data_IF_603637190349
#
_entry.id   IF_603637190349
#
_cell.length_a   1.000
_cell.length_b   1.000
_cell.length_c   1.000
_cell.angle_alpha   90.00
_cell.angle_beta   90.00
_cell.angle_gamma   90.00
#
_symmetry.space_group_name_H-M   'P 1'
#
loop_
_entity.id
_entity.type
_entity.pdbx_description
1 polymer ?
#
# COMPACT_ATOMS: atom_id res chain seq x y z
N UNK A 1 10.01 -35.04 -2.10
CA UNK A 1 10.41 -33.82 -3.08
C UNK A 1 10.00 -34.12 -4.32
N UNK A 2 9.25 -32.66 -4.39
CA UNK A 2 8.97 -31.90 -6.03
C UNK A 2 9.24 -30.94 -5.64
N UNK A 3 10.27 -30.22 -6.08
CA UNK A 3 9.78 -28.53 -5.69
C UNK A 3 9.26 -28.30 -7.16
N UNK A 4 7.85 -27.94 -7.50
CA UNK A 4 7.55 -27.38 -8.93
C UNK A 4 8.56 -25.86 -9.21
N UNK A 5 9.33 -26.22 -9.79
CA UNK A 5 9.97 -24.89 -10.26
C UNK A 5 9.07 -23.81 -11.04
N UNK A 6 8.68 -22.61 -10.48
CA UNK A 6 8.30 -21.59 -10.61
C UNK A 6 8.81 -20.99 -12.22
N UNK A 7 8.11 -21.49 -13.06
CA UNK A 7 9.21 -20.99 -14.56
C UNK A 7 8.80 -19.14 -14.83
N UNK A 8 9.51 -18.50 -14.74
CA UNK A 8 9.39 -17.04 -14.95
C UNK A 8 8.83 -17.35 -16.81
N UNK A 9 7.77 -16.83 -16.97
CA UNK A 9 6.74 -16.58 -17.99
C UNK A 9 8.00 -15.55 -19.10
N UNK A 10 8.52 -16.32 -20.42
CA UNK A 10 9.33 -15.61 -21.51
C UNK A 10 9.04 -14.23 -21.95
N UNK A 11 9.49 -13.58 -22.48
CA UNK A 11 9.42 -12.40 -22.89
C UNK A 11 8.49 -12.80 -24.32
N UNK A 12 8.54 -14.12 -25.13
CA UNK A 12 7.72 -14.29 -26.18
C UNK A 12 6.35 -14.18 -25.77
N UNK A 13 6.01 -15.50 -24.41
CA UNK A 13 5.09 -15.89 -23.87
C UNK A 13 4.00 -14.09 -23.51
N UNK A 14 4.85 -13.78 -22.54
CA UNK A 14 4.54 -11.91 -22.46
C UNK A 14 3.90 -11.66 -23.73
N UNK A 15 4.37 -11.37 -25.29
CA UNK A 15 4.08 -10.86 -26.20
C UNK A 15 2.60 -11.42 -26.53
N UNK A 16 2.64 -12.67 -26.58
CA UNK A 16 1.46 -13.76 -26.86
C UNK A 16 0.31 -13.12 -26.40
N UNK A 17 0.66 -13.59 -24.96
CA UNK A 17 -0.92 -12.65 -23.88
C UNK A 17 -1.10 -11.04 -24.27
N UNK A 18 0.05 -10.78 -24.61
CA UNK A 18 -0.61 -8.88 -24.54
C UNK A 18 -1.31 -8.74 -25.87
N UNK A 19 -0.60 -9.57 -26.83
CA UNK A 19 -1.58 -9.33 -28.73
C UNK A 19 -2.78 -9.92 -28.75
N UNK A 20 -3.12 -11.06 -27.73
CA UNK A 20 -4.46 -11.49 -27.57
C UNK A 20 -5.28 -10.87 -26.74
N UNK A 21 -5.22 -10.12 -25.46
CA UNK A 21 -5.48 -9.50 -24.79
C UNK A 21 -5.87 -7.67 -25.67
N UNK A 22 -5.07 -7.54 -26.05
CA UNK A 22 -4.99 -6.11 -26.90
C UNK A 22 -5.70 -6.10 -28.03
N UNK A 23 -6.06 -7.53 -28.98
CA UNK A 23 -6.95 -7.08 -30.10
C UNK A 23 -8.70 -7.71 -29.80
N UNK A 24 -8.75 -8.84 -28.58
CA UNK A 24 -10.03 -8.57 -28.11
C UNK A 24 -10.90 -8.04 -27.31
N UNK A 25 -10.29 -6.98 -26.44
CA UNK A 25 -10.56 -6.34 -25.39
C UNK A 25 -10.08 -4.68 -25.41
N UNK A 26 -8.91 -4.32 -26.08
CA UNK A 26 -8.81 -3.04 -25.97
C UNK A 26 -9.41 -2.44 -27.22
N UNK A 27 -9.28 -3.63 -28.15
CA UNK A 27 -9.89 -2.29 -29.45
C UNK A 27 -10.88 -1.84 -29.74
N UNK A 28 -12.43 -2.43 -28.83
CA UNK A 28 -13.48 -1.81 -29.02
C UNK A 28 -13.57 -0.52 -27.92
N UNK A 29 -13.20 -1.29 -26.54
CA UNK A 29 -12.86 -0.15 -25.51
C UNK A 29 -12.32 1.39 -25.99
N UNK A 30 -10.95 1.25 -26.51
CA UNK A 30 -10.39 2.61 -27.18
C UNK A 30 -11.00 3.39 -28.45
N UNK A 31 -11.67 2.70 -29.29
CA UNK A 31 -12.22 3.15 -30.16
C UNK A 31 -13.68 3.51 -30.20
N UNK A 32 -14.20 2.76 -29.03
CA UNK A 32 -15.58 3.81 -28.46
C UNK A 32 -15.39 4.66 -27.12
N UNK A 33 -14.10 4.65 -26.64
CA UNK A 33 -13.88 6.31 -26.07
C UNK A 33 -13.12 7.35 -26.79
N UNK A 34 -12.34 6.79 -27.98
CA UNK A 34 -11.74 7.55 -28.77
C UNK A 34 -12.82 8.73 -29.59
N UNK A 35 -14.07 7.82 -29.63
CA UNK A 35 -15.26 8.71 -30.08
C UNK A 35 -16.31 9.92 -29.26
N UNK A 36 -16.16 9.44 -27.81
CA UNK A 36 -16.44 10.25 -26.66
C UNK A 36 -15.62 11.52 -26.93
N UNK A 37 -14.23 11.52 -26.92
CA UNK A 37 -13.18 12.79 -26.48
C UNK A 37 -13.34 13.52 -27.65
N UNK A 38 -13.89 13.13 -28.83
CA UNK A 38 -14.02 14.68 -29.87
C UNK A 38 -14.57 15.52 -29.15
N UNK A 39 -15.21 15.25 -28.31
CA UNK A 39 -16.37 16.70 -27.65
C UNK A 39 -16.11 16.87 -25.63
N UNK A 40 -14.89 16.25 -25.95
CA UNK A 40 -15.05 15.94 -24.09
C UNK A 40 -14.12 17.37 -23.67
N UNK A 41 -14.51 17.91 -22.28
CA UNK A 41 -13.74 19.04 -22.11
C UNK A 41 -12.52 18.26 -21.03
N UNK A 42 -11.27 19.48 -20.57
CA UNK A 42 -10.11 19.17 -20.66
C UNK A 42 -10.29 17.73 -19.42
N UNK A 43 -10.65 18.32 -18.37
CA UNK A 43 -11.22 17.23 -17.04
C UNK A 43 -11.88 15.37 -17.31
N UNK A 44 -12.69 15.89 -18.70
CA UNK A 44 -13.03 14.75 -19.20
C UNK A 44 -12.24 13.68 -19.62
N UNK A 45 -11.32 14.48 -20.57
CA UNK A 45 -10.21 13.95 -21.68
C UNK A 45 -9.55 13.13 -20.33
N UNK A 46 -8.67 13.98 -19.45
CA UNK A 46 -7.88 13.77 -18.18
C UNK A 46 -8.01 12.47 -17.74
N UNK A 47 -9.39 12.23 -17.03
CA UNK A 47 -10.27 10.93 -16.50
C UNK A 47 -10.40 9.89 -17.14
N UNK A 48 -10.83 9.86 -18.44
CA UNK A 48 -10.49 9.05 -19.27
C UNK A 48 -9.41 8.23 -19.46
N UNK A 49 -8.03 9.35 -20.11
CA UNK A 49 -6.90 9.21 -20.19
C UNK A 49 -6.30 8.17 -19.18
N UNK A 50 -6.78 8.60 -17.84
CA UNK A 50 -6.21 8.24 -16.27
C UNK A 50 -6.61 6.53 -16.29
N UNK A 51 -8.53 6.61 -16.85
CA UNK A 51 -9.20 5.33 -16.77
C UNK A 51 -8.30 4.20 -17.67
N UNK A 52 -8.27 4.92 -18.73
CA UNK A 52 -7.92 3.81 -19.98
C UNK A 52 -5.90 3.86 -19.58
N UNK A 53 -5.38 4.57 -19.18
CA UNK A 53 -4.09 4.34 -18.41
C UNK A 53 -4.22 3.34 -17.77
N UNK A 54 -4.87 3.04 -16.50
CA UNK A 54 -4.93 1.97 -15.26
C UNK A 54 -5.69 0.58 -16.06
N UNK A 55 -6.17 0.49 -16.77
CA UNK A 55 -7.03 -0.62 -17.58
C UNK A 55 -5.74 -1.32 -18.18
N UNK A 56 -5.05 -0.23 -19.07
CA UNK A 56 -3.66 -1.07 -19.73
C UNK A 56 -2.55 -1.96 -19.05
N UNK A 57 -2.26 -0.43 -18.15
CA UNK A 57 -1.31 -0.85 -16.93
C UNK A 57 -1.52 -2.23 -15.87
N UNK A 58 -3.01 -2.73 -16.04
CA UNK A 58 -3.05 -4.39 -15.55
C UNK A 58 -2.89 -5.16 -16.25
N UNK A 59 -2.39 -5.04 -17.58
CA UNK A 59 -2.55 -6.12 -18.48
C UNK A 59 -0.96 -6.43 -18.18
N UNK A 60 -0.17 -5.61 -17.72
CA UNK A 60 1.86 -5.88 -17.92
C UNK A 60 2.08 -5.95 -16.22
N UNK A 61 2.41 -6.80 -15.82
CA UNK A 61 3.04 -6.58 -14.45
C UNK A 61 4.15 -5.57 -14.07
N UNK A 62 3.38 -4.82 -13.21
CA UNK A 62 4.02 -3.28 -12.51
C UNK A 62 5.51 -3.50 -11.91
N UNK A 63 6.05 -2.62 -12.48
CA UNK A 63 7.70 -2.76 -11.73
C UNK A 63 7.29 -1.49 -10.66
N UNK A 64 8.72 -1.94 -9.61
CA UNK A 64 8.53 -1.21 -8.69
C UNK A 64 8.73 0.55 -8.76
N UNK A 65 9.07 1.23 -9.86
CA UNK A 65 8.46 2.46 -10.45
C UNK A 65 6.91 2.86 -10.28
N UNK A 66 6.31 1.41 -11.25
CA UNK A 66 4.86 2.08 -11.42
C UNK A 66 4.62 2.11 -10.06
N UNK A 67 4.70 1.33 -9.19
CA UNK A 67 4.13 1.05 -7.76
C UNK A 67 4.16 2.39 -6.87
N UNK A 68 5.77 2.82 -7.00
CA UNK A 68 6.08 4.13 -6.13
C UNK A 68 5.34 5.21 -6.48
N UNK A 69 5.62 5.51 -8.17
CA UNK A 69 5.23 6.78 -8.77
C UNK A 69 3.86 6.89 -8.67
N UNK A 70 2.94 5.86 -8.88
CA UNK A 70 1.33 5.15 -8.97
C UNK A 70 0.95 5.83 -7.16
N UNK A 71 1.37 5.43 -6.02
CA UNK A 71 1.19 5.69 -5.24
C UNK A 71 1.49 7.21 -4.21
N UNK A 72 2.85 7.51 -5.21
CA UNK A 72 2.54 8.93 -4.65
C UNK A 72 1.33 10.04 -5.70
N UNK A 73 0.91 9.59 -6.66
CA UNK A 73 -0.59 9.87 -6.99
C UNK A 73 -1.70 9.43 -6.46
N UNK A 74 -1.53 8.90 -5.40
CA UNK A 74 -2.89 8.14 -4.67
C UNK A 74 -3.38 6.96 -4.43
N UNK A 75 -2.97 6.09 -5.88
CA UNK A 75 -3.44 4.85 -6.52
C UNK A 75 -2.09 3.91 -5.25
N UNK A 76 -3.38 3.11 -5.94
CA UNK A 76 -3.39 1.54 -4.73
C UNK A 76 -3.07 0.46 -5.97
N UNK A 77 -1.97 -0.73 -6.06
CA UNK A 77 -2.03 -1.80 -6.58
C UNK A 77 -3.00 -2.78 -5.58
N UNK A 78 -3.57 -3.93 -6.63
CA UNK A 78 -4.23 -4.92 -5.68
C UNK A 78 -4.00 -5.97 -7.18
N UNK A 79 -3.76 -7.56 -6.56
CA UNK A 79 -3.87 -8.69 -7.33
C UNK A 79 -5.50 -8.66 -7.06
N UNK A 80 -5.92 -9.12 -8.22
CA UNK A 80 -7.82 -9.48 -8.55
C UNK A 80 -7.67 -11.03 -7.89
N UNK A 81 -8.32 -11.26 -7.36
CA UNK A 81 -8.62 -12.70 -6.62
C UNK A 81 -8.97 -14.10 -7.98
N UNK A 82 -8.28 -14.99 -7.61
CA UNK A 82 -9.03 -16.18 -8.80
C UNK A 82 -8.29 -15.33 -10.07
N UNK A 83 -7.34 -14.68 -10.02
CA UNK A 83 -6.33 -14.51 -11.29
C UNK A 83 -4.63 -14.70 -10.78
N UNK A 84 -4.08 -15.75 -11.97
CA UNK A 84 -2.45 -16.00 -11.57
C UNK A 84 -1.84 -14.66 -12.08
N UNK A 85 -2.28 -13.72 -12.90
CA UNK A 85 -1.76 -12.56 -13.38
C UNK A 85 -2.53 -11.42 -13.52
N UNK A 86 -3.36 -10.95 -12.74
CA UNK A 86 -4.06 -9.67 -13.13
C UNK A 86 -4.03 -9.15 -11.67
N UNK A 87 -3.63 -7.60 -12.40
CA UNK A 87 -3.57 -6.99 -11.28
C UNK A 87 -4.94 -5.51 -11.43
N UNK A 88 -4.99 -4.77 -9.75
CA UNK A 88 -5.43 -3.39 -10.26
C UNK A 88 -5.40 -2.31 -9.50
N UNK A 89 -5.74 -1.18 -10.49
CA UNK A 89 -5.05 0.13 -9.40
C UNK A 89 -6.47 0.75 -9.37
N UNK A 90 -6.40 1.35 -7.95
CA UNK A 90 -7.68 1.69 -7.59
C UNK A 90 -7.04 3.04 -6.72
N UNK A 91 -7.79 3.89 -6.92
CA UNK A 91 -8.29 5.50 -6.49
C UNK A 91 -9.26 5.68 -5.72
N UNK A 92 -8.92 6.23 -4.50
CA UNK A 92 -10.56 6.52 -3.53
C UNK A 92 -10.21 7.79 -3.57
N UNK A 93 -11.44 8.39 -3.17
CA UNK A 93 -11.39 10.29 -3.40
C UNK A 93 -10.88 10.69 -2.01
N UNK A 94 -11.21 9.45 -1.22
CA UNK A 94 -10.69 10.39 0.36
C UNK A 94 -9.85 9.27 0.86
N UNK A 95 -8.78 9.36 2.19
CA UNK A 95 -7.47 8.83 2.66
C UNK A 95 -8.23 9.41 4.22
N UNK A 96 -7.88 8.57 5.11
CA UNK A 96 -7.56 8.39 6.04
C UNK A 96 -6.20 8.51 6.88
N UNK A 97 -5.77 9.47 7.25
CA UNK A 97 -4.23 9.45 8.04
C UNK A 97 -4.03 10.05 8.95
N UNK A 98 -3.20 9.61 9.68
CA UNK A 98 -2.99 10.70 11.01
C UNK A 98 -1.08 11.24 10.31
N UNK A 99 -0.64 12.05 11.26
CA UNK A 99 0.07 13.17 10.73
C UNK A 99 0.15 13.82 12.78
N UNK A 100 1.65 14.44 12.44
CA UNK A 100 2.27 14.60 14.26
C UNK A 100 1.16 15.54 14.72
N UNK A 101 0.31 16.04 14.42
CA UNK A 101 -0.62 17.34 14.31
C UNK A 101 -2.11 16.55 15.25
N UNK A 102 -2.14 15.60 14.71
CA UNK A 102 -3.47 14.68 15.14
C UNK A 102 -2.92 13.42 15.99
N UNK A 103 -2.14 12.58 15.70
CA UNK A 103 -1.68 11.55 15.77
C UNK A 103 -1.91 11.46 18.14
N UNK A 104 -2.35 10.32 17.89
CA UNK A 104 -2.46 9.99 19.63
C UNK A 104 -2.61 8.71 20.08
N UNK A 105 -1.97 8.22 20.97
CA UNK A 105 -2.18 7.43 21.91
C UNK A 105 -3.63 6.91 22.88
N UNK A 106 -4.24 5.88 22.72
CA UNK A 106 -5.68 6.04 23.55
C UNK A 106 -5.25 5.76 24.60
N UNK A 107 -5.82 6.50 25.70
CA UNK A 107 -5.47 5.91 27.07
C UNK A 107 -5.98 4.39 27.75
N UNK A 108 -7.00 3.86 26.82
CA UNK A 108 -6.86 2.53 26.74
C UNK A 108 -5.76 1.94 26.90
N UNK A 109 -5.09 1.99 25.91
CA UNK A 109 -3.70 1.18 25.54
C UNK A 109 -2.59 1.96 26.72
N UNK A 110 -2.82 1.62 27.76
CA UNK A 110 -2.41 2.03 28.96
C UNK A 110 -0.50 1.78 28.77
N UNK A 111 0.50 2.24 29.67
CA UNK A 111 1.62 1.58 29.17
C UNK A 111 2.10 0.08 29.74
N UNK A 112 1.32 -0.21 31.36
CA UNK A 112 1.32 -2.01 31.18
C UNK A 112 1.25 -2.72 30.04
N UNK A 113 0.06 -2.28 29.24
CA UNK A 113 -0.34 -3.20 27.86
C UNK A 113 1.30 -3.05 27.14
N UNK A 114 1.86 -1.81 26.87
CA UNK A 114 2.91 -1.52 25.99
C UNK A 114 3.71 -2.63 26.39
N UNK A 115 3.96 -2.62 27.35
CA UNK A 115 5.20 -3.24 28.38
C UNK A 115 5.17 -5.06 28.07
N UNK A 116 4.18 -5.46 27.54
CA UNK A 116 3.99 -7.01 27.54
C UNK A 116 4.09 -7.48 26.53
N UNK A 117 4.35 -6.43 25.17
CA UNK A 117 4.60 -6.68 23.77
C UNK A 117 6.30 -5.60 23.63
N UNK A 118 6.50 -6.31 22.46
CA UNK A 118 7.70 -5.73 22.03
C UNK A 118 7.84 -5.24 20.56
N UNK A 119 7.87 -4.02 20.18
CA UNK A 119 7.66 -3.72 18.61
C UNK A 119 8.75 -3.53 17.91
N UNK A 120 8.78 -4.12 16.34
CA UNK A 120 10.40 -3.93 16.07
C UNK A 120 9.58 -3.56 14.70
N UNK A 121 10.54 -3.17 13.73
CA UNK A 121 10.34 -2.68 12.53
C UNK A 121 11.41 -3.63 11.77
N UNK A 122 10.85 -3.88 10.37
CA UNK A 122 12.23 -4.13 9.20
C UNK A 122 12.80 -5.57 9.72
N UNK A 123 11.92 -5.89 10.37
CA UNK A 123 12.34 -7.54 10.82
C UNK A 123 12.67 -8.91 10.47
N UNK A 124 11.24 -9.05 9.79
CA UNK A 124 10.76 -9.82 9.09
C UNK A 124 9.40 -9.76 8.26
N UNK A 125 9.92 -9.25 7.13
CA UNK A 125 8.62 -9.00 5.91
C UNK A 125 7.78 -10.21 5.66
N UNK A 126 8.45 -11.24 5.17
CA UNK A 126 7.82 -12.64 5.00
C UNK A 126 7.27 -13.35 6.00
N UNK A 127 7.56 -13.12 7.03
CA UNK A 127 6.55 -13.65 8.09
C UNK A 127 5.61 -12.55 8.32
N UNK A 128 5.53 -11.52 8.25
CA UNK A 128 4.10 -10.35 8.15
C UNK A 128 3.44 -10.98 7.31
N UNK A 129 4.17 -11.15 5.64
CA UNK A 129 3.22 -11.53 4.76
C UNK A 129 2.08 -12.74 4.40
N UNK A 130 3.33 -13.53 5.29
CA UNK A 130 2.35 -14.85 5.56
C UNK A 130 1.16 -15.03 6.59
N UNK A 131 1.51 -13.99 7.77
CA UNK A 131 0.21 -13.42 8.74
C UNK A 131 -1.10 -12.99 7.99
N UNK A 132 -0.81 -12.20 7.02
CA UNK A 132 -1.41 -11.43 6.14
C UNK A 132 -2.11 -12.50 5.21
N UNK A 133 -1.35 -13.31 4.75
CA UNK A 133 -2.50 -14.11 3.68
C UNK A 133 -3.05 -15.46 4.51
N UNK A 134 -2.56 -15.69 5.19
CA UNK A 134 -3.37 -16.66 6.25
C UNK A 134 -5.22 -16.67 6.75
N UNK A 135 -5.54 -17.73 5.80
CA UNK A 135 -6.81 -18.22 5.86
C UNK A 135 -7.49 -17.01 5.05
N UNK A 136 -6.80 -16.22 4.55
CA UNK A 136 -7.69 -15.30 3.34
C UNK A 136 -7.24 -15.62 2.05
N UNK A 137 -8.66 -15.12 1.18
CA UNK A 137 -8.30 -15.26 -0.66
C UNK A 137 -9.24 -13.69 -0.67
N UNK A 138 -7.81 -13.12 -1.13
CA UNK A 138 -8.03 -11.65 -1.53
C UNK A 138 -7.60 -11.12 -2.54
N UNK A 139 -6.72 -9.84 -2.31
CA UNK A 139 -6.17 -9.25 -2.94
C UNK A 139 -4.73 -9.41 -2.88
N UNK A 140 -4.73 -10.08 -1.90
CA UNK A 140 -2.57 -9.82 -2.07
C UNK A 140 -2.67 -11.68 -2.26
N UNK A 141 -2.80 -11.62 -3.62
CA UNK A 141 -2.76 -12.84 -4.87
C UNK A 141 -0.92 -13.21 -5.17
N UNK A 142 -0.65 -14.19 -4.78
CA UNK A 142 1.18 -14.55 -5.43
C UNK A 142 1.81 -13.67 -6.23
N UNK A 143 0.92 -13.46 -7.62
CA UNK A 143 1.38 -11.45 -8.42
C UNK A 143 1.65 -10.81 -7.69
N UNK A 144 0.96 -10.06 -6.68
CA UNK A 144 0.33 -9.57 -6.23
C UNK A 144 2.13 -9.15 -4.81
N UNK A 145 2.09 -10.04 -4.11
CA UNK A 145 3.06 -10.61 -3.13
C UNK A 145 4.66 -10.65 -4.00
N UNK A 146 4.91 -10.90 -5.39
CA UNK A 146 5.83 -10.85 -6.11
C UNK A 146 6.42 -9.66 -6.51
N UNK A 147 5.39 -8.60 -6.57
CA UNK A 147 6.05 -7.29 -6.70
C UNK A 147 5.78 -6.84 -5.38
N UNK A 148 5.46 -6.96 -4.48
CA UNK A 148 5.64 -6.34 -3.07
C UNK A 148 7.15 -6.65 -2.33
N UNK A 149 6.95 -7.77 -2.98
CA UNK A 149 8.76 -8.64 -2.29
C UNK A 149 9.63 -7.53 -3.23
N UNK A 150 9.77 -7.77 -4.55
CA UNK A 150 10.46 -7.10 -5.38
C UNK A 150 10.47 -5.27 -4.80
N UNK A 151 9.89 -4.83 -4.29
CA UNK A 151 9.23 -3.44 -3.42
C UNK A 151 10.27 -3.24 -2.38
N UNK A 152 10.08 -4.24 -1.35
CA UNK A 152 10.81 -4.38 -0.35
C UNK A 152 12.24 -5.23 -0.44
N UNK A 153 13.09 -5.35 -0.98
CA UNK A 153 14.33 -5.96 -1.78
C UNK A 153 14.63 -4.51 -2.23
N UNK A 154 14.24 -3.55 -2.36
CA UNK A 154 14.27 -1.69 -2.71
C UNK A 154 14.13 -0.65 -1.40
N UNK A 155 13.72 -1.18 -0.25
CA UNK A 155 13.56 0.03 0.55
C UNK A 155 12.35 0.63 0.29
N UNK A 156 11.16 0.12 -0.39
CA UNK A 156 9.84 0.79 -0.77
C UNK A 156 8.97 -0.22 0.30
N UNK A 157 9.31 -0.67 1.49
CA UNK A 157 8.41 -1.61 2.26
C UNK A 157 8.94 -1.36 3.60
N UNK A 158 7.56 -1.00 5.01
CA UNK A 158 8.47 -0.87 5.86
C UNK A 158 7.59 -1.89 6.66
N UNK A 159 7.82 -2.67 7.35
CA UNK A 159 6.59 -3.25 8.48
C UNK A 159 7.21 -2.98 9.67
N UNK A 160 5.98 -3.52 10.60
CA UNK A 160 5.75 -3.05 12.19
C UNK A 160 5.30 -4.46 12.61
N UNK A 161 6.13 -5.08 13.41
CA UNK A 161 6.25 -6.21 13.87
C UNK A 161 5.78 -6.47 15.38
N UNK A 162 4.58 -7.01 15.92
CA UNK A 162 4.28 -7.21 17.13
C UNK A 162 4.75 -8.26 17.78
N UNK A 163 5.32 -8.52 19.28
CA UNK A 163 5.95 -10.02 19.71
C UNK A 163 5.56 -9.69 20.95
N UNK A 164 5.53 -11.10 21.46
CA UNK A 164 5.03 -11.31 23.11
C UNK A 164 6.09 -12.26 22.85
N UNK A 165 6.77 -12.17 24.19
CA UNK A 165 7.72 -13.63 24.47
C UNK A 165 8.70 -14.00 23.39
N UNK A 166 9.38 -12.80 22.52
CA UNK A 166 10.60 -13.58 21.31
C UNK A 166 9.19 -13.82 20.14
N UNK A 167 8.14 -13.83 20.36
CA UNK A 167 7.37 -15.09 19.53
C UNK A 167 6.13 -13.80 18.66
N UNK A 168 6.21 -13.40 17.29
CA UNK A 168 5.49 -12.62 16.42
C UNK A 168 3.99 -12.87 16.79
N UNK A 169 3.32 -12.10 17.23
CA UNK A 169 2.14 -11.79 17.64
C UNK A 169 0.62 -11.14 17.34
N UNK A 170 1.31 -10.22 16.25
CA UNK A 170 0.96 -9.43 15.00
C UNK A 170 2.33 -8.58 14.14
N UNK A 171 1.37 -7.88 12.91
CA UNK A 171 2.12 -7.26 12.05
C UNK A 171 1.34 -6.14 10.80
N UNK A 172 1.73 -5.54 10.92
CA UNK A 172 1.64 -4.85 9.32
C UNK A 172 2.79 -3.86 8.76
N UNK A 173 2.40 -4.17 7.21
CA UNK A 173 3.34 -3.37 6.35
C UNK A 173 2.56 -2.89 5.45
N UNK A 174 3.55 -1.82 4.78
CA UNK A 174 3.32 -0.63 4.14
C UNK A 174 4.23 -0.71 3.29
N UNK A 175 3.79 0.62 2.04
CA UNK A 175 4.38 1.13 1.58
C UNK A 175 4.89 2.45 1.62
N UNK A 176 6.59 2.29 1.84
CA UNK A 176 7.14 3.52 2.39
C UNK A 176 7.71 4.62 1.31
N UNK A 177 7.23 5.91 1.15
CA UNK A 177 7.97 6.93 0.60
C UNK A 177 7.73 7.90 1.04
N UNK A 178 9.43 8.10 1.05
CA UNK A 178 9.54 9.43 2.05
C UNK A 178 9.49 9.64 3.37
N UNK A 179 8.35 10.30 3.85
CA UNK A 179 8.32 10.18 5.23
C UNK A 179 6.98 9.95 5.04
N UNK A 180 6.28 9.18 4.66
CA UNK A 180 5.26 8.79 4.29
C UNK A 180 5.17 7.05 4.33
N UNK A 181 4.16 6.41 5.25
CA UNK A 181 4.18 4.94 5.44
C UNK A 181 2.45 4.59 5.31
N UNK A 182 2.28 4.25 3.77
CA UNK A 182 0.92 3.58 3.04
C UNK A 182 0.62 2.21 3.80
N UNK A 183 -0.16 2.26 4.53
CA UNK A 183 -0.55 1.09 5.00
C UNK A 183 -1.22 -0.05 4.54
N UNK A 184 -0.68 -1.34 4.14
CA UNK A 184 -1.25 -2.16 2.76
C UNK A 184 -2.44 -3.46 3.67
N UNK A 185 -1.32 -4.11 4.67
CA UNK A 185 -2.12 -4.87 5.10
C UNK A 185 -2.09 -5.02 6.91
N UNK A 186 -3.00 -6.05 7.65
CA UNK A 186 -2.55 -6.26 9.12
C UNK A 186 -2.94 -7.48 9.13
N UNK A 187 -2.28 -8.42 10.29
CA UNK A 187 -2.59 -9.74 11.07
C UNK A 187 -2.21 -9.53 12.45
N UNK A 188 -2.79 -9.92 13.34
CA UNK A 188 -2.68 -10.28 14.45
C UNK A 188 -3.45 -11.54 14.53
N UNK A 189 -2.83 -12.35 15.68
CA UNK A 189 -3.03 -13.90 16.03
C UNK A 189 -3.45 -13.57 17.68
N UNK A 190 -3.16 -12.71 18.41
CA UNK A 190 -3.70 -11.79 19.79
C UNK A 190 -4.27 -10.65 19.79
N UNK A 191 -5.43 -11.10 21.01
CA UNK A 191 -5.96 -9.68 21.30
C UNK A 191 -5.25 -8.58 21.76
N UNK A 192 -4.86 -7.23 21.21
CA UNK A 192 -4.71 -6.24 21.29
C UNK A 192 -2.88 -5.86 20.76
N UNK A 193 -2.16 -7.06 20.03
CA UNK A 193 -1.09 -6.85 19.00
C UNK A 193 -1.31 -6.02 18.53
N UNK A 194 -2.59 -6.28 17.52
CA UNK A 194 -2.72 -4.56 16.46
C UNK A 194 -2.91 -3.21 16.87
N UNK A 195 -3.49 -3.41 18.30
CA UNK A 195 -3.46 -2.07 18.68
C UNK A 195 -1.95 -1.04 19.58
N UNK A 196 -1.19 -2.28 19.72
CA UNK A 196 -0.03 -2.09 20.13
C UNK A 196 0.80 -1.34 18.77
N UNK A 197 0.70 -2.10 17.60
CA UNK A 197 1.66 -1.67 16.37
C UNK A 197 1.14 -0.75 16.36
N UNK A 198 -0.24 0.11 15.84
CA UNK A 198 -0.69 1.00 15.86
C UNK A 198 -0.68 2.56 16.91
N UNK A 199 -0.40 2.11 18.18
CA UNK A 199 0.12 2.98 19.18
C UNK A 199 1.19 3.53 18.84
N UNK A 200 2.35 2.10 18.18
CA UNK A 200 3.97 2.58 18.30
C UNK A 200 4.17 3.35 16.91
N UNK A 201 3.52 3.20 15.77
CA UNK A 201 3.00 3.94 14.63
C UNK A 201 2.67 5.54 15.20
N UNK A 202 1.45 5.92 15.78
CA UNK A 202 1.35 6.98 16.61
C UNK A 202 2.21 7.78 17.71
N UNK A 203 2.84 7.11 18.22
CA UNK A 203 4.08 7.69 18.77
C UNK A 203 4.88 8.08 17.90
N UNK A 204 5.81 7.48 16.76
CA UNK A 204 6.72 7.56 16.14
C UNK A 204 5.96 9.02 14.97
N UNK A 205 4.92 9.62 14.60
CA UNK A 205 4.22 10.27 13.80
C UNK A 205 4.21 11.22 14.95
N UNK A 206 3.86 11.59 16.06
CA UNK A 206 3.52 12.23 17.02
C UNK A 206 4.79 12.81 17.78
N UNK A 207 6.32 12.16 17.40
CA UNK A 207 7.23 12.38 17.76
C UNK A 207 8.04 13.54 16.85
N UNK A 208 7.73 13.37 15.22
CA UNK A 208 8.23 13.66 14.11
C UNK A 208 9.62 12.52 13.58
N UNK A 209 9.31 11.41 14.20
CA UNK A 209 10.11 10.33 13.83
C UNK A 209 10.62 9.58 12.42
N UNK A 210 10.55 8.96 12.03
CA UNK A 210 10.67 8.19 10.69
C UNK A 210 9.37 8.48 9.81
N UNK A 211 8.32 8.40 10.56
CA UNK A 211 7.04 8.62 9.62
C UNK A 211 6.69 10.30 9.82
N UNK A 212 6.02 10.97 9.30
CA UNK A 212 5.43 12.06 9.71
C UNK A 212 3.77 12.38 9.08
N UNK A 213 3.46 10.98 8.34
CA UNK A 213 2.05 10.91 7.80
C UNK A 213 1.85 9.21 7.58
N UNK A 214 0.84 8.78 8.29
CA UNK A 214 0.18 7.44 7.85
C UNK A 214 -0.83 7.71 7.30
N UNK A 215 -0.95 6.49 6.06
CA UNK A 215 -1.48 6.20 5.31
C UNK A 215 -2.92 4.91 5.72
N UNK A 216 -3.76 5.20 6.18
CA UNK A 216 -4.56 4.49 6.45
C UNK A 216 -5.61 3.94 5.85
N UNK A 217 -5.20 3.96 4.60
CA UNK A 217 -6.10 3.70 3.69
C UNK A 217 -7.75 4.21 3.35
N UNK A 218 -8.58 3.66 2.97
CA UNK A 218 -9.75 4.18 2.62
C UNK A 218 -10.50 5.01 4.00
N UNK A 219 -10.97 6.17 3.84
CA UNK A 219 -11.94 7.21 4.99
C UNK A 219 -12.79 6.13 5.86
N UNK A 220 -13.68 6.34 6.61
CA UNK A 220 -14.47 6.44 7.22
C UNK A 220 -14.57 4.99 8.87
N UNK A 221 -13.10 4.69 8.69
CA UNK A 221 -12.81 3.61 9.39
C UNK A 221 -12.33 3.97 10.83
N UNK A 222 -13.42 4.17 11.59
CA UNK A 222 -13.33 4.59 13.10
C UNK A 222 -11.97 3.72 14.08
N UNK A 223 -11.79 2.21 13.48
CA UNK A 223 -10.40 1.98 14.75
C UNK A 223 -9.19 2.80 14.51
N UNK A 224 -9.32 3.46 13.40
CA UNK A 224 -8.08 4.56 12.86
C UNK A 224 -8.52 5.64 13.83
N UNK A 225 -9.49 6.45 13.79
CA UNK A 225 -9.65 7.30 14.42
C UNK A 225 -9.62 7.86 15.82
N UNK A 226 -9.50 6.27 16.72
CA UNK A 226 -8.80 6.69 17.71
C UNK A 226 -7.31 6.95 18.34
N UNK A 227 -6.55 6.55 16.99
CA UNK A 227 -5.25 6.86 17.29
C UNK A 227 -5.10 7.85 16.33
N UNK A 228 -5.87 8.83 16.22
CA UNK A 228 -6.04 10.03 15.62
C UNK A 228 -5.94 10.46 14.33
N UNK A 229 -6.63 9.50 13.34
CA UNK A 229 -6.76 9.24 12.11
C UNK A 229 -7.85 10.13 11.62
N UNK A 230 -7.65 11.04 10.47
CA UNK A 230 -8.73 11.92 9.99
C UNK A 230 -8.77 11.55 8.53
N UNK A 231 -9.70 11.97 7.77
CA UNK A 231 -10.40 11.66 6.72
C UNK A 231 -9.79 13.13 5.69
N UNK A 232 -8.74 12.90 5.03
CA UNK A 232 -8.61 13.87 3.64
C UNK A 232 -8.94 13.30 2.37
N UNK A 233 -9.13 14.73 1.68
CA UNK A 233 -9.02 14.48 -0.16
C UNK A 233 -7.46 13.94 -0.25
N UNK A 234 -8.12 12.69 -1.48
CA UNK A 234 -6.37 12.10 -1.68
C UNK A 234 -5.63 12.87 -2.11
N UNK A 235 -6.11 13.95 -2.46
CA UNK A 235 -5.15 15.38 -3.00
C UNK A 235 -4.29 15.87 -2.26
N UNK A 236 -4.53 16.00 -0.60
CA UNK A 236 -3.71 16.04 0.56
C UNK A 236 -2.96 15.11 0.99
N UNK A 237 -3.39 13.55 0.80
CA UNK A 237 -2.14 12.93 0.85
C UNK A 237 -1.48 12.85 -0.20
N UNK A 238 -1.70 13.32 -1.48
CA UNK A 238 -0.74 13.45 -2.21
C UNK A 238 0.47 14.30 -2.24
N UNK A 239 -0.02 16.02 -1.48
CA UNK A 239 0.87 17.25 -1.14
C UNK A 239 1.89 16.24 -0.10
N UNK A 240 1.31 15.94 1.17
CA UNK A 240 1.87 15.25 1.78
C UNK A 240 2.98 14.36 1.83
N UNK A 241 2.69 13.20 0.65
CA UNK A 241 4.06 12.15 0.37
C UNK A 241 5.05 13.51 -0.12
N UNK A 242 4.75 13.93 -1.17
CA UNK A 242 5.40 15.28 -1.88
C UNK A 242 6.45 15.60 -0.96
N UNK A 243 6.04 16.83 0.30
CA UNK A 243 6.19 17.53 1.34
C UNK A 243 7.46 16.49 2.27
N UNK A 244 7.11 15.09 2.19
CA UNK A 244 7.87 14.12 2.73
C UNK A 244 9.21 13.40 2.05
N UNK A 245 8.96 13.55 0.76
CA UNK A 245 10.20 13.04 -0.06
C UNK A 245 11.10 14.34 -0.40
N UNK A 246 10.71 15.85 -0.05
CA UNK A 246 11.58 16.71 0.42
C UNK A 246 13.17 16.47 1.19
N UNK A 247 14.24 17.26 0.88
CA UNK A 247 15.13 16.65 1.60
C UNK A 247 14.71 17.27 3.00
N UNK A 248 15.19 16.47 4.07
CA UNK A 248 14.94 16.92 5.52
C UNK A 248 15.68 18.37 6.03
N UNK A 249 15.29 19.33 6.00
CA UNK A 249 15.68 20.57 6.58
C UNK A 249 16.57 20.45 8.16
N UNK A 250 17.49 19.46 8.14
CA UNK A 250 18.60 18.94 9.16
C UNK A 250 18.08 19.56 10.03
N UNK A 251 17.22 19.17 11.35
CA UNK A 251 17.78 19.55 12.68
C UNK A 251 19.19 20.18 12.88
N UNK A 252 19.10 21.51 13.55
CA UNK A 252 20.21 21.68 14.24
C UNK A 252 21.21 20.55 14.89
N UNK A 253 21.64 20.05 14.88
CA UNK A 253 22.46 19.14 15.99
C UNK A 253 22.18 20.12 17.28
N UNK A 254 22.55 19.22 18.16
CA UNK A 254 22.32 20.08 19.62
C UNK A 254 24.02 18.79 19.91
#
# INVERSE_FOLDING_TARGET
MTVAMNQAITPKQRLRILSHRVRTTLRPLVLRGLAGLRRASPARADRWAETTARYLNSMVPPTSADVVGNYVRGLILFGVPGSSDAYKWDRFSARAIITPDTAKVPRSIHQQLLRRYEVRYDCDFEAVLAGCQEGRSGWLTPAAVDIYRKLHARGFIATVETYRDGVLVGGVWGIEVGRTLGLMSAFHVENHAGSVAWASLANIVASRGRWTTIDCGVAGNSHFERFGATDVPVGRLCERILEGLAPSRAAPSL
#
